data_IF_096433509990
#
_entry.id   IF_096433509990
#
_cell.length_a   1.000
_cell.length_b   1.000
_cell.length_c   1.000
_cell.angle_alpha   90.00
_cell.angle_beta   90.00
_cell.angle_gamma   90.00
#
_symmetry.space_group_name_H-M   'P 1'
#
loop_
_entity.id
_entity.type
_entity.pdbx_description
1 polymer ?
#
# COMPACT_ATOMS: atom_id res chain seq x y z
N UNK A 1 -2.04 11.65 15.20
CA UNK A 1 -2.24 10.86 14.88
C UNK A 1 -3.42 9.83 14.15
N UNK A 2 -3.77 9.68 13.47
CA UNK A 2 -5.40 8.89 13.02
C UNK A 2 -5.01 7.24 13.51
N UNK A 3 -3.74 6.98 13.07
CA UNK A 3 -3.91 5.23 13.41
C UNK A 3 -2.15 5.49 14.22
N UNK A 4 -2.15 3.83 14.68
CA UNK A 4 -0.56 4.07 15.49
C UNK A 4 0.81 3.62 14.74
N UNK A 5 1.85 4.35 14.96
CA UNK A 5 2.49 4.40 14.10
C UNK A 5 3.14 3.40 13.21
N UNK A 6 2.71 2.10 13.54
CA UNK A 6 3.69 0.65 12.97
C UNK A 6 2.10 0.73 11.77
N UNK A 7 0.98 0.66 12.16
CA UNK A 7 -0.25 0.69 11.24
C UNK A 7 -0.07 1.71 9.74
N UNK A 8 0.89 3.19 10.58
CA UNK A 8 0.51 4.02 9.66
C UNK A 8 2.05 3.60 8.45
N UNK A 9 2.44 2.99 9.12
CA UNK A 9 4.09 2.50 8.17
C UNK A 9 4.00 1.63 7.37
N UNK A 10 2.92 0.28 7.64
CA UNK A 10 2.23 -0.56 7.15
C UNK A 10 1.25 -0.13 5.80
N UNK A 11 0.81 0.58 5.92
CA UNK A 11 -0.64 1.43 5.19
C UNK A 11 0.75 2.04 4.15
N UNK A 12 1.63 2.87 4.95
CA UNK A 12 2.76 3.25 3.90
C UNK A 12 3.59 2.04 2.47
N UNK A 13 3.86 1.53 3.17
CA UNK A 13 4.43 0.30 2.55
C UNK A 13 3.45 -0.82 1.46
N UNK A 14 2.21 -0.67 1.67
CA UNK A 14 0.92 -1.22 1.02
C UNK A 14 1.27 -0.48 -0.50
N UNK A 15 1.13 0.55 -0.03
CA UNK A 15 1.20 1.94 -1.26
C UNK A 15 2.34 1.87 -2.03
N UNK A 16 3.48 1.59 -1.29
CA UNK A 16 5.11 1.85 -2.01
C UNK A 16 4.67 0.62 -2.87
N UNK A 17 4.77 -0.42 -2.28
CA UNK A 17 4.39 -1.92 -3.16
C UNK A 17 3.38 -2.11 -4.34
N UNK A 18 1.85 -1.26 -4.11
CA UNK A 18 0.71 -1.41 -5.14
C UNK A 18 1.18 -0.24 -6.02
N UNK A 19 1.77 0.75 -5.95
CA UNK A 19 2.72 1.66 -6.77
C UNK A 19 3.47 1.15 -7.74
N UNK A 20 4.51 0.21 -7.77
CA UNK A 20 4.95 -0.36 -8.81
C UNK A 20 4.48 -0.74 -10.42
N UNK A 21 3.15 -0.49 -10.17
CA UNK A 21 2.32 -0.71 -11.41
C UNK A 21 3.01 -0.07 -12.36
N UNK A 22 3.03 -0.29 -13.57
CA UNK A 22 2.69 0.71 -15.09
C UNK A 22 2.29 2.22 -14.65
N UNK A 23 0.99 1.63 -14.37
CA UNK A 23 0.07 2.78 -14.46
C UNK A 23 -0.10 3.73 -13.24
N UNK A 24 0.60 3.14 -12.06
CA UNK A 24 1.27 4.50 -11.09
C UNK A 24 2.46 4.59 -11.03
N UNK A 25 3.53 4.04 -11.25
CA UNK A 25 4.87 4.53 -10.94
C UNK A 25 5.56 5.64 -11.83
N UNK A 26 6.41 6.27 -11.11
CA UNK A 26 7.07 7.13 -11.71
C UNK A 26 7.91 7.13 -12.84
N UNK A 27 8.09 5.81 -13.91
CA UNK A 27 9.00 5.40 -14.70
C UNK A 27 7.67 5.27 -16.29
N UNK A 28 6.06 4.92 -15.57
CA UNK A 28 5.26 4.49 -16.62
C UNK A 28 5.53 2.98 -16.63
N UNK A 29 6.57 2.18 -15.67
CA UNK A 29 6.81 0.79 -16.17
C UNK A 29 6.80 -0.17 -14.68
N UNK A 30 6.24 -1.37 -15.34
CA UNK A 30 6.19 -2.00 -14.08
C UNK A 30 7.44 -2.18 -13.23
N UNK A 31 7.90 -1.25 -12.15
CA UNK A 31 9.02 -1.76 -11.26
C UNK A 31 9.44 -2.50 -10.23
N UNK A 32 8.47 -3.35 -10.42
CA UNK A 32 9.01 -4.52 -9.86
C UNK A 32 8.79 -6.10 -10.53
N UNK A 33 9.93 -6.45 -11.45
CA UNK A 33 9.89 -7.17 -12.76
C UNK A 33 11.17 -7.95 -12.03
N UNK A 34 11.74 -7.45 -11.07
CA UNK A 34 13.63 -8.17 -10.81
C UNK A 34 14.11 -8.14 -9.18
N UNK A 35 14.73 -9.18 -9.20
CA UNK A 35 14.87 -8.99 -7.79
C UNK A 35 15.52 -8.28 -7.09
N UNK A 36 16.43 -7.45 -7.40
CA UNK A 36 17.40 -5.88 -7.04
C UNK A 36 16.14 -5.13 -6.84
N UNK A 37 14.81 -4.99 -7.93
CA UNK A 37 13.56 -3.99 -7.80
C UNK A 37 13.28 -4.30 -6.46
N UNK A 38 12.90 -5.72 -6.22
CA UNK A 38 12.32 -6.42 -4.98
C UNK A 38 13.33 -6.02 -3.50
N UNK A 39 14.38 -6.00 -3.23
CA UNK A 39 15.28 -6.04 -2.84
C UNK A 39 15.81 -4.58 -2.27
N UNK A 40 14.91 -3.99 -3.38
CA UNK A 40 15.20 -1.97 -3.09
C UNK A 40 13.70 -1.83 -2.57
N UNK A 41 12.89 -2.15 -2.79
CA UNK A 41 11.43 -1.90 -2.07
C UNK A 41 11.30 -2.81 -0.80
N UNK A 42 12.19 -3.69 -0.13
CA UNK A 42 12.50 -4.28 1.39
C UNK A 42 13.29 -3.55 2.33
N UNK A 43 14.30 -2.38 1.42
CA UNK A 43 15.61 -2.55 2.42
C UNK A 43 15.37 -2.06 4.25
N UNK A 44 14.04 -1.73 4.22
CA UNK A 44 13.76 -1.33 5.71
C UNK A 44 12.55 -2.82 6.06
N UNK A 45 12.15 -3.64 5.61
CA UNK A 45 11.28 -4.99 5.87
C UNK A 45 12.37 -5.74 6.39
N UNK A 46 11.89 -6.33 7.63
CA UNK A 46 12.55 -7.65 8.14
C UNK A 46 11.74 -8.85 7.53
N UNK A 47 12.21 -10.05 8.21
CA UNK A 47 11.95 -11.28 8.22
C UNK A 47 12.48 -11.99 6.95
N UNK A 48 12.40 -12.94 7.14
CA UNK A 48 13.15 -14.32 5.93
C UNK A 48 12.59 -13.75 4.39
N UNK A 49 14.18 -13.57 3.60
CA UNK A 49 13.81 -13.49 1.98
C UNK A 49 14.62 -14.24 1.50
N UNK A 50 14.04 -14.77 0.52
CA UNK A 50 14.69 -16.47 -0.60
C UNK A 50 14.89 -15.83 -1.47
N UNK A 51 14.97 -14.64 -1.86
CA UNK A 51 15.60 -13.93 -3.08
C UNK A 51 15.53 -14.69 -4.32
N UNK A 52 14.11 -15.25 -4.74
CA UNK A 52 14.34 -15.78 -5.62
C UNK A 52 12.86 -16.02 -6.32
N UNK A 53 12.38 -16.09 -8.09
CA UNK A 53 12.01 -15.90 -8.28
C UNK A 53 10.66 -16.32 -8.22
N UNK A 54 10.53 -17.18 -7.32
CA UNK A 54 8.88 -17.68 -7.14
C UNK A 54 8.50 -16.60 -5.79
N UNK A 55 9.39 -16.46 -5.27
CA UNK A 55 8.86 -15.33 -3.91
C UNK A 55 8.69 -13.74 -4.97
N UNK A 56 9.64 -13.22 -5.57
CA UNK A 56 9.10 -12.05 -7.01
C UNK A 56 8.00 -12.68 -7.31
N UNK A 57 7.34 -13.82 -7.29
CA UNK A 57 5.63 -13.93 -8.34
C UNK A 57 4.54 -13.73 -7.38
N UNK A 58 4.78 -14.46 -5.69
CA UNK A 58 4.29 -14.29 -4.54
C UNK A 58 4.32 -12.57 -4.49
N UNK A 59 4.84 -11.94 -4.68
CA UNK A 59 4.72 -10.79 -4.22
C UNK A 59 3.79 -10.19 -5.23
N UNK A 60 4.59 -9.95 -6.17
CA UNK A 60 3.51 -9.07 -7.52
C UNK A 60 2.42 -10.12 -7.28
N UNK A 61 1.87 -10.95 -7.06
CA UNK A 61 0.39 -11.56 -6.82
C UNK A 61 -0.23 -10.97 -5.63
N UNK A 62 0.74 -11.00 -4.38
CA UNK A 62 0.16 -9.90 -3.49
C UNK A 62 0.16 -8.04 -3.79
N UNK A 63 0.83 -7.98 -4.48
CA UNK A 63 0.21 -6.42 -4.86
C UNK A 63 -0.41 -6.33 -5.51
N UNK A 64 -0.97 -7.14 -6.41
CA UNK A 64 -2.44 -7.25 -7.05
C UNK A 64 -3.72 -7.07 -5.95
N UNK A 65 -3.48 -8.07 -5.40
CA UNK A 65 -4.55 -8.47 -4.28
C UNK A 65 -4.59 -7.59 -3.36
N UNK A 66 -3.93 -6.99 -3.14
CA UNK A 66 -3.78 -5.27 -1.84
C UNK A 66 -4.06 -4.21 -2.67
N UNK A 67 -3.81 -4.00 -4.02
CA UNK A 67 -4.69 -3.08 -4.82
C UNK A 67 -6.36 -3.33 -5.06
N UNK A 68 -6.54 -4.16 -5.47
CA UNK A 68 -8.02 -4.52 -5.53
C UNK A 68 -8.88 -4.25 -3.69
N UNK A 69 -8.50 -4.59 -2.95
CA UNK A 69 -8.59 -4.59 -1.60
C UNK A 69 -8.67 -3.02 -0.89
N UNK A 70 -7.88 -2.23 -1.82
CA UNK A 70 -8.00 -1.20 -2.22
C UNK A 70 -9.07 -0.20 -2.03
N UNK A 71 -9.70 -0.90 -3.08
CA UNK A 71 -10.45 -0.09 -3.39
C UNK A 71 -11.96 -0.64 -3.42
N UNK A 72 -12.04 -1.87 -2.34
CA UNK A 72 -13.30 -2.00 -2.57
C UNK A 72 -13.71 -1.26 -1.12
N UNK A 73 -15.55 -1.08 -0.98
CA UNK A 73 -15.97 -0.84 0.13
C UNK A 73 -16.35 -1.58 1.36
N UNK A 74 -16.03 -0.55 1.86
CA UNK A 74 -16.49 -1.61 3.40
C UNK A 74 -16.22 -3.07 3.69
N UNK A 75 -17.67 -3.53 3.40
CA UNK A 75 -17.78 -4.64 3.94
C UNK A 75 -17.34 -5.43 2.92
N UNK A 76 -16.86 -5.69 1.76
CA UNK A 76 -16.23 -6.13 1.08
C UNK A 76 -14.86 -6.52 1.44
N UNK A 77 -14.33 -5.27 1.57
CA UNK A 77 -12.89 -4.95 2.61
C UNK A 77 -12.73 -6.02 3.97
N UNK A 78 -13.80 -5.92 4.66
CA UNK A 78 -14.14 -6.79 5.95
C UNK A 78 -13.96 -8.14 5.04
N UNK A 79 -14.81 -8.80 4.59
CA UNK A 79 -14.42 -10.05 3.75
C UNK A 79 -13.62 -11.04 3.43
N UNK A 80 -12.28 -9.80 2.46
CA UNK A 80 -11.14 -9.42 2.00
C UNK A 80 -10.38 -10.40 2.82
N UNK A 81 -9.89 -8.77 4.15
CA UNK A 81 -9.09 -9.02 5.45
C UNK A 81 -9.13 -9.93 6.07
N UNK A 82 -10.64 -10.43 5.92
CA UNK A 82 -10.59 -11.85 6.95
C UNK A 82 -10.23 -12.77 6.72
N UNK A 83 -10.29 -13.11 5.40
CA UNK A 83 -9.76 -14.56 4.55
C UNK A 83 -8.00 -13.95 4.34
N UNK A 84 -7.71 -13.11 4.35
CA UNK A 84 -6.19 -13.27 4.55
C UNK A 84 -5.30 -13.58 5.65
N UNK A 85 -6.44 -12.86 6.88
CA UNK A 85 -6.20 -13.41 8.11
C UNK A 85 -5.73 -15.35 8.75
N UNK A 86 -7.27 -15.32 8.11
CA UNK A 86 -7.47 -16.72 8.16
C UNK A 86 -6.57 -17.67 7.45
N UNK A 87 -6.44 -17.73 6.33
CA UNK A 87 -5.45 -18.41 5.54
C UNK A 87 -4.60 -18.50 5.87
N UNK A 88 -3.81 -17.37 6.44
CA UNK A 88 -2.35 -17.50 6.82
C UNK A 88 -2.62 -17.88 8.78
N UNK A 89 -3.47 -18.21 8.98
CA UNK A 89 -3.73 -18.71 10.22
C UNK A 89 -2.97 -17.81 11.46
N UNK A 90 -3.37 -16.39 11.12
CA UNK A 90 -2.71 -15.24 11.98
C UNK A 90 -3.18 -15.32 13.33
N UNK A 91 -2.10 -15.27 14.56
CA UNK A 91 -2.37 -15.12 15.58
C UNK A 91 -1.81 -14.23 15.86
N UNK A 92 -2.72 -12.77 16.48
CA UNK A 92 -1.84 -11.85 17.13
C UNK A 92 -0.42 -11.82 17.96
N UNK A 93 0.64 -11.60 17.93
CA UNK A 93 1.68 -11.30 19.44
C UNK A 93 2.68 -10.17 19.44
N UNK A 94 2.95 -9.55 20.50
CA UNK A 94 3.79 -8.25 20.48
C UNK A 94 4.98 -8.77 20.58
N UNK A 95 5.93 -7.87 20.26
CA UNK A 95 7.59 -8.54 19.74
C UNK A 95 7.64 -6.98 20.02
N UNK A 96 9.30 -7.17 20.11
CA UNK A 96 10.72 -5.84 20.17
C UNK A 96 11.08 -6.38 18.91
N UNK A 97 11.85 -5.51 18.63
CA UNK A 97 13.02 -5.56 17.32
C UNK A 97 13.51 -4.37 16.36
N UNK A 98 14.27 -4.45 15.81
CA UNK A 98 14.94 -3.78 14.90
C UNK A 98 14.74 -2.05 15.03
N UNK A 99 15.10 -1.88 16.48
CA UNK A 99 15.04 -0.32 17.05
C UNK A 99 13.64 0.16 17.08
N UNK A 100 12.60 -0.76 16.68
CA UNK A 100 11.48 -0.46 17.43
C UNK A 100 10.84 -0.91 18.59
N UNK A 101 10.20 -0.57 19.48
CA UNK A 101 9.53 -0.56 20.57
C UNK A 101 8.55 -1.45 20.35
N UNK A 102 7.37 -1.83 21.25
CA UNK A 102 6.16 -2.89 21.72
C UNK A 102 5.47 -2.58 19.96
N UNK A 103 5.58 -3.25 19.21
CA UNK A 103 4.51 -3.79 17.67
C UNK A 103 3.87 -4.98 17.45
N UNK A 104 3.14 -4.81 16.97
CA UNK A 104 1.90 -6.16 16.65
C UNK A 104 2.84 -7.20 15.13
N UNK A 105 2.92 -8.43 16.14
CA UNK A 105 3.24 -9.38 14.70
C UNK A 105 2.16 -10.29 14.67
N UNK A 106 1.89 -10.73 13.39
CA UNK A 106 1.15 -12.54 13.29
C UNK A 106 1.53 -13.36 12.28
N UNK A 107 2.87 -13.19 12.14
CA UNK A 107 3.57 -14.37 10.95
C UNK A 107 4.56 -14.71 11.69
N UNK A 108 4.83 -16.26 11.61
CA UNK A 108 6.51 -16.35 12.36
C UNK A 108 7.57 -16.00 11.64
N UNK A 109 8.36 -15.81 11.99
CA UNK A 109 9.57 -14.97 11.39
C UNK A 109 10.15 -15.70 10.65
N UNK A 110 9.71 -16.76 9.61
CA UNK A 110 10.71 -17.74 8.64
C UNK A 110 9.27 -17.88 7.85
N UNK A 111 8.00 -17.42 8.09
CA UNK A 111 7.23 -17.05 6.85
C UNK A 111 7.26 -16.45 5.90
N UNK A 112 6.58 -17.58 4.95
CA UNK A 112 7.19 -16.74 3.53
C UNK A 112 7.21 -15.22 3.10
N UNK A 113 7.84 -13.93 2.30
CA UNK A 113 7.52 -12.92 2.64
C UNK A 113 6.25 -12.64 1.96
N UNK A 114 5.91 -12.97 1.17
CA UNK A 114 4.70 -12.79 0.52
C UNK A 114 3.40 -13.07 1.71
N UNK A 115 3.52 -13.78 2.40
CA UNK A 115 2.37 -13.94 3.67
C UNK A 115 2.35 -13.04 4.79
N UNK A 116 3.86 -13.00 4.67
CA UNK A 116 4.04 -11.84 6.29
C UNK A 116 3.11 -10.33 5.53
N UNK A 117 4.09 -10.19 4.37
CA UNK A 117 3.06 -8.91 3.73
C UNK A 117 1.90 -8.63 3.76
N UNK A 118 1.10 -9.93 3.45
CA UNK A 118 -0.56 -9.77 3.33
C UNK A 118 -0.90 -9.83 4.70
N UNK A 119 -0.28 -10.23 5.61
CA UNK A 119 -1.03 -10.21 7.21
C UNK A 119 -0.73 -9.12 8.01
N UNK A 120 0.51 -8.31 7.47
CA UNK A 120 0.71 -6.85 7.80
C UNK A 120 -0.36 -6.00 7.38
N UNK A 121 -0.47 -6.08 6.45
CA UNK A 121 -1.37 -5.16 5.48
C UNK A 121 -2.67 -5.54 5.99
N UNK A 122 -3.50 -6.89 6.30
CA UNK A 122 -4.38 -6.75 6.99
C UNK A 122 -4.54 -6.53 7.96
N UNK A 123 -3.55 -6.70 9.26
CA UNK A 123 -4.12 -6.30 10.45
C UNK A 123 -3.84 -4.62 10.34
N UNK A 124 -3.18 -3.84 9.66
CA UNK A 124 -3.35 -2.35 9.30
C UNK A 124 -4.80 -1.80 8.48
N UNK A 125 -5.20 -2.65 7.71
CA UNK A 125 -6.39 -2.49 7.23
C UNK A 125 -7.60 -2.95 8.40
N UNK A 126 -7.12 -3.38 9.37
CA UNK A 126 -8.37 -3.87 10.20
C UNK A 126 -8.56 -2.36 11.53
N UNK A 127 -7.50 -1.57 11.36
CA UNK A 127 -7.94 -0.44 12.18
C UNK A 127 -8.74 0.60 11.01
N UNK A 128 -8.60 0.85 10.35
CA UNK A 128 -8.87 1.66 8.92
C UNK A 128 -10.04 1.00 8.86
N UNK A 129 -10.81 -0.14 8.62
CA UNK A 129 -12.03 -0.29 8.74
C UNK A 129 -12.60 -0.44 10.29
N UNK A 130 -12.55 -0.49 11.45
CA UNK A 130 -13.21 -0.34 12.87
C UNK A 130 -13.01 1.53 13.40
N UNK A 131 -12.30 1.87 12.74
CA UNK A 131 -12.54 3.20 12.57
C UNK A 131 -13.54 3.79 11.45
N UNK A 132 -13.76 3.19 10.86
CA UNK A 132 -14.57 3.66 9.69
C UNK A 132 -13.97 4.67 8.51
N UNK A 133 -12.43 4.58 8.88
CA UNK A 133 -11.84 5.50 7.74
C UNK A 133 -11.51 4.95 6.38
N UNK A 134 -12.24 3.88 6.09
CA UNK A 134 -11.81 3.51 4.43
C UNK A 134 -11.88 4.55 3.37
N UNK A 135 -12.20 5.73 3.59
CA UNK A 135 -12.92 6.47 2.88
C UNK A 135 -11.29 7.49 2.37
N UNK A 136 -10.39 7.48 2.94
CA UNK A 136 -8.93 7.77 3.58
C UNK A 136 -8.33 6.55 2.63
N UNK A 137 -8.66 5.70 1.93
CA UNK A 137 -8.09 4.56 0.88
C UNK A 137 -8.46 4.78 0.01
N UNK A 138 -7.27 5.70 -1.27
CA UNK A 138 -7.41 6.82 -2.01
C UNK A 138 -6.92 6.01 -3.35
N UNK A 139 -7.73 6.51 -4.46
CA UNK A 139 -6.80 6.10 -5.80
C UNK A 139 -6.81 7.99 -6.70
N UNK A 140 -5.45 8.03 -7.03
CA UNK A 140 -5.23 9.54 -7.44
C UNK A 140 -6.41 10.01 -8.58
N UNK A 141 -6.85 11.50 -8.63
CA UNK A 141 -7.67 11.45 -9.34
C UNK A 141 -7.07 12.00 -10.54
N UNK A 142 -5.61 12.01 -10.88
CA UNK A 142 -5.40 12.03 -12.31
C UNK A 142 -5.55 10.73 -13.02
N UNK A 143 -6.22 12.24 -14.56
CA UNK A 143 -6.92 11.18 -15.22
C UNK A 143 -5.65 9.49 -15.91
N UNK A 144 -4.72 10.01 -15.89
CA UNK A 144 -3.57 9.08 -16.36
C UNK A 144 -2.79 8.74 -15.37
N UNK A 145 -3.21 8.07 -13.92
CA UNK A 145 -3.07 7.71 -12.78
C UNK A 145 -3.50 6.58 -11.79
N UNK A 146 -3.44 5.40 -11.83
CA UNK A 146 -4.24 4.59 -10.86
C UNK A 146 -3.36 4.43 -9.45
N UNK A 147 -2.39 5.83 -9.27
CA UNK A 147 -1.41 5.47 -8.23
C UNK A 147 -2.67 5.52 -6.94
N UNK A 148 -2.33 4.91 -5.97
CA UNK A 148 -2.78 4.82 -4.28
C UNK A 148 -1.94 5.77 -3.09
N UNK A 149 -2.70 5.75 -2.53
CA UNK A 149 -2.62 6.92 -1.56
C UNK A 149 -3.28 6.57 -0.63
N UNK A 150 -2.39 7.02 1.24
CA UNK A 150 -3.29 6.98 1.72
C UNK A 150 -3.98 8.61 2.50
N UNK A 151 -5.02 9.20 2.69
CA UNK A 151 -5.46 10.74 2.97
C UNK A 151 -5.00 10.72 4.44
N UNK A 152 -3.93 10.60 5.05
CA UNK A 152 -3.84 11.12 6.67
C UNK A 152 -3.67 12.79 6.60
N UNK A 153 -4.38 13.46 5.57
CA UNK A 153 -4.39 15.13 5.97
C UNK A 153 -6.06 14.89 7.06
N UNK A 154 -5.96 17.02 7.88
CA UNK A 154 -6.81 16.82 8.53
C UNK A 154 -8.13 16.55 8.24
N UNK A 155 -8.62 17.29 6.77
CA UNK A 155 -10.14 17.20 6.06
C UNK A 155 -10.34 16.13 5.53
N UNK A 156 -9.30 15.11 5.04
CA UNK A 156 -9.35 14.34 3.58
C UNK A 156 -9.54 14.82 2.47
N UNK A 157 -8.51 15.88 2.25
CA UNK A 157 -8.99 16.64 1.30
C UNK A 157 -7.49 16.42 -0.16
N UNK A 158 -6.86 15.84 0.38
CA UNK A 158 -5.49 14.97 -0.03
C UNK A 158 -6.13 14.55 -1.85
N UNK A 159 -5.76 15.14 -2.66
CA UNK A 159 -6.46 14.31 -4.36
C UNK A 159 -5.61 13.85 -4.56
N UNK A 160 -3.86 13.79 -4.82
CA UNK A 160 -3.18 13.13 -5.70
C UNK A 160 -2.24 12.15 -4.94
N UNK A 161 -2.02 11.27 -5.47
CA UNK A 161 -0.94 10.46 -5.12
C UNK A 161 0.58 10.92 -4.65
N UNK A 162 0.72 11.90 -5.43
CA UNK A 162 2.35 12.98 -5.83
C UNK A 162 1.75 14.17 -6.23
N UNK A 163 3.15 15.04 -5.47
CA UNK A 163 2.99 16.56 -5.90
C UNK A 163 3.05 16.69 -7.14
N UNK A 164 4.14 15.68 -7.89
CA UNK A 164 3.97 15.56 -9.44
C UNK A 164 2.39 15.48 -10.13
N UNK A 165 1.86 14.73 -9.62
CA UNK A 165 0.62 14.40 -10.22
C UNK A 165 -0.33 15.76 -10.07
N UNK A 166 -0.43 16.45 -9.00
CA UNK A 166 -0.54 17.86 -8.64
C UNK A 166 -0.35 18.37 -9.48
N UNK A 167 0.83 18.61 -10.06
CA UNK A 167 1.29 19.87 -10.33
C UNK A 167 1.00 19.71 -12.08
N UNK A 168 0.96 18.07 -12.49
CA UNK A 168 0.68 18.02 -13.90
C UNK A 168 -0.82 18.33 -14.07
N UNK A 169 -1.97 18.12 -13.17
CA UNK A 169 -3.42 18.48 -13.70
C UNK A 169 -3.41 20.15 -13.66
N UNK A 170 -2.74 20.53 -12.56
CA UNK A 170 -2.51 21.81 -12.48
C UNK A 170 -2.60 22.68 -13.98
N UNK A 171 -1.24 22.44 -14.13
CA UNK A 171 -1.15 22.68 -15.54
C UNK A 171 -1.91 22.36 -16.44
N UNK A 172 -2.21 21.56 -16.73
CA UNK A 172 -3.45 21.01 -17.98
C UNK A 172 -4.85 21.76 -17.42
N UNK A 173 -4.68 22.19 -16.58
CA UNK A 173 -5.99 22.81 -16.59
C UNK A 173 -5.59 24.66 -16.61
N UNK A 174 -5.01 24.73 -16.28
CA UNK A 174 -4.02 26.28 -16.45
C UNK A 174 -3.84 26.12 -17.77
N UNK A 175 -3.77 25.87 -18.67
CA UNK A 175 -3.14 25.77 -19.78
C UNK A 175 -4.54 25.76 -20.61
N UNK A 176 -5.70 25.00 -20.43
CA UNK A 176 -7.01 25.07 -21.20
C UNK A 176 -7.73 25.87 -20.64
N UNK A 177 -7.27 27.11 -19.56
CA UNK A 177 -8.07 27.97 -19.46
C UNK A 177 -7.40 29.26 -20.11
N UNK A 178 -5.81 29.31 -20.47
CA UNK A 178 -5.63 30.17 -21.67
C UNK A 178 -5.65 30.20 -22.91
N UNK A 179 -6.19 28.93 -23.62
CA UNK A 179 -6.65 28.52 -24.54
C UNK A 179 -8.51 28.91 -25.04
N UNK A 180 -9.37 29.20 -24.03
CA UNK A 180 -9.91 29.78 -23.84
C UNK A 180 -10.51 31.32 -23.85
N UNK A 181 -9.09 32.02 -23.57
CA UNK A 181 -9.37 33.61 -23.43
C UNK A 181 -8.45 33.96 -24.82
N UNK A 182 -7.84 33.42 -25.42
CA UNK A 182 -7.10 33.29 -26.99
C UNK A 182 -8.25 33.10 -28.04
#
# INVERSE_FOLDING_TARGET
>A
MLFAPDTEEALQFIVDLANTTATASRSGADELTTLAELDALLLTYSGRKDRDQAELRAVRETRDLLRAVWTLDRDDAVEAVNRMLREARAVPYLTRHDGSDWHIHATEPDAPLAERIRVEAAMALIDVIRMDETGRLRVCDADDCDGLFIDLSRNGSRRFCSVRCGNRVNMTAFRARKAEKQ
#
